data_IF_731936311170
#
_entry.id   IF_731936311170
#
_cell.length_a   1.000
_cell.length_b   1.000
_cell.length_c   1.000
_cell.angle_alpha   90.00
_cell.angle_beta   90.00
_cell.angle_gamma   90.00
#
_symmetry.space_group_name_H-M   'P 1'
#
loop_
_entity.id
_entity.type
_entity.pdbx_description
1 polymer ?
#
# COMPACT_ATOMS: atom_id res chain seq x y z
N UNK A 1 19.91 0.43 -2.34
CA UNK A 1 18.67 0.73 -1.87
C UNK A 1 18.90 1.61 -0.40
N UNK A 2 20.08 1.98 -0.33
CA UNK A 2 20.22 3.45 0.86
C UNK A 2 19.10 4.70 0.02
N UNK A 3 19.62 5.03 -1.00
CA UNK A 3 19.33 5.72 -1.68
C UNK A 3 17.42 6.36 -2.05
N UNK A 4 16.74 4.78 -2.25
CA UNK A 4 15.37 4.85 -1.92
C UNK A 4 14.89 4.71 -0.74
N UNK A 5 15.47 4.42 0.67
CA UNK A 5 14.89 4.66 1.75
C UNK A 5 15.20 6.08 1.90
N UNK A 6 16.56 6.51 2.10
CA UNK A 6 16.91 8.00 1.92
C UNK A 6 16.21 8.95 1.54
N UNK A 7 15.74 8.89 0.39
CA UNK A 7 14.96 10.21 -0.78
C UNK A 7 13.37 9.80 -0.53
N UNK A 8 12.87 8.69 -0.37
CA UNK A 8 11.49 8.24 -0.38
C UNK A 8 10.65 7.63 0.81
N UNK A 9 11.61 7.31 1.99
CA UNK A 9 11.04 6.77 3.47
C UNK A 9 10.99 7.88 4.05
N UNK A 10 12.08 8.17 4.13
CA UNK A 10 12.78 8.93 5.24
C UNK A 10 12.30 9.91 5.65
N UNK A 11 11.55 10.89 4.60
CA UNK A 11 11.08 12.08 4.75
C UNK A 11 9.78 11.96 5.21
N UNK A 12 8.91 11.53 4.50
CA UNK A 12 7.63 10.90 5.07
C UNK A 12 7.64 10.38 6.32
N UNK A 13 8.03 9.50 6.59
CA UNK A 13 7.85 9.12 8.33
C UNK A 13 8.22 10.54 9.13
N UNK A 14 9.39 11.14 8.82
CA UNK A 14 9.85 12.39 9.59
C UNK A 14 8.91 13.23 9.59
N UNK A 15 8.36 13.78 8.63
CA UNK A 15 7.31 15.03 8.49
C UNK A 15 6.05 14.47 8.87
N UNK A 16 5.57 12.94 8.76
CA UNK A 16 4.04 12.65 8.98
C UNK A 16 3.80 12.98 10.45
N UNK A 17 4.59 12.84 11.16
CA UNK A 17 3.60 12.95 12.41
C UNK A 17 3.60 14.43 12.94
N UNK A 18 4.55 15.35 12.49
CA UNK A 18 3.76 16.98 12.65
C UNK A 18 2.79 17.24 11.62
N UNK A 19 2.58 16.69 10.76
CA UNK A 19 1.50 17.06 9.34
C UNK A 19 0.28 16.86 10.84
N UNK A 20 0.10 15.23 10.94
CA UNK A 20 -1.14 14.83 11.69
C UNK A 20 -1.13 15.51 12.90
N UNK A 21 -0.50 15.87 13.57
CA UNK A 21 -0.66 16.84 15.00
C UNK A 21 -1.33 17.73 14.52
N UNK A 22 -0.90 18.77 13.77
CA UNK A 22 -0.86 19.92 13.11
C UNK A 22 -2.53 20.37 12.70
N UNK A 23 -2.41 19.27 11.92
CA UNK A 23 -4.37 18.98 11.12
C UNK A 23 -5.09 18.78 12.39
N UNK A 24 -4.55 17.82 13.40
CA UNK A 24 -5.94 17.26 14.44
C UNK A 24 -6.38 18.18 15.31
N UNK A 25 -5.14 19.46 15.59
CA UNK A 25 -5.39 20.68 16.27
C UNK A 25 -6.61 21.58 15.53
N UNK A 26 -6.09 21.66 13.91
CA UNK A 26 -7.05 22.27 13.42
C UNK A 26 -8.80 21.89 13.50
N UNK A 27 -8.18 20.41 13.63
CA UNK A 27 -9.94 19.90 13.37
C UNK A 27 -10.51 19.70 14.10
N UNK A 28 -9.77 19.91 15.71
CA UNK A 28 -10.88 19.87 16.68
C UNK A 28 -11.07 21.34 17.36
N UNK A 29 -10.13 22.43 16.77
CA UNK A 29 -11.15 23.94 16.83
C UNK A 29 -12.42 23.58 16.23
N UNK A 30 -12.73 23.13 15.03
CA UNK A 30 -13.53 23.16 13.86
C UNK A 30 -14.82 22.38 13.76
N UNK A 31 -14.81 20.72 13.91
CA UNK A 31 -15.14 19.88 14.20
C UNK A 31 -15.52 19.62 15.65
N UNK A 32 -14.77 19.76 16.57
CA UNK A 32 -15.30 19.70 18.02
C UNK A 32 -14.94 18.08 18.11
N UNK A 33 -14.51 17.61 19.42
CA UNK A 33 -13.85 16.29 19.72
C UNK A 33 -14.48 15.37 18.63
N UNK A 34 -16.16 15.48 18.77
CA UNK A 34 -16.73 14.33 17.99
C UNK A 34 -16.26 14.35 16.63
N UNK A 35 -15.58 15.04 15.68
CA UNK A 35 -15.35 14.95 14.59
C UNK A 35 -13.87 14.74 14.46
N UNK A 36 -12.75 14.65 15.81
CA UNK A 36 -11.69 14.17 15.67
C UNK A 36 -11.62 12.69 15.79
N UNK A 37 -12.49 11.90 17.09
CA UNK A 37 -12.89 10.60 17.15
C UNK A 37 -13.01 9.90 15.80
N UNK A 38 -13.99 10.38 15.20
CA UNK A 38 -14.73 9.51 14.19
C UNK A 38 -13.16 9.71 12.81
N UNK A 39 -12.71 10.49 12.74
CA UNK A 39 -11.29 10.31 11.90
C UNK A 39 -10.26 9.28 12.60
N UNK A 40 -10.04 9.43 14.05
CA UNK A 40 -9.49 8.20 14.41
C UNK A 40 -9.34 7.04 14.03
N UNK A 41 -11.53 6.95 14.71
CA UNK A 41 -11.66 5.62 14.32
C UNK A 41 -11.68 4.83 12.71
N UNK A 42 -11.62 5.69 11.78
CA UNK A 42 -11.24 5.42 10.52
C UNK A 42 -9.82 4.89 10.16
N UNK A 43 -8.88 5.90 10.69
CA UNK A 43 -7.36 5.39 10.77
C UNK A 43 -6.79 4.02 11.44
N UNK A 44 -7.95 3.74 12.71
CA UNK A 44 -7.49 2.54 13.03
C UNK A 44 -7.89 1.67 12.51
N UNK A 45 -8.94 1.38 11.78
CA UNK A 45 -9.85 0.57 11.19
C UNK A 45 -8.99 0.15 9.77
N UNK A 46 -8.46 1.09 8.94
CA UNK A 46 -7.67 1.49 8.03
C UNK A 46 -6.72 1.00 8.07
N UNK A 47 -5.74 1.12 9.35
CA UNK A 47 -4.69 0.43 9.91
C UNK A 47 -4.13 -1.23 9.72
N UNK A 48 -5.47 -1.43 10.70
CA UNK A 48 -5.90 -3.22 10.71
C UNK A 48 -6.23 -3.89 9.90
N UNK A 49 -6.15 -3.03 8.75
CA UNK A 49 -6.77 -4.12 7.37
C UNK A 49 -5.51 -3.73 6.26
N UNK A 50 -5.09 -2.50 6.66
CA UNK A 50 -3.88 -2.81 5.72
C UNK A 50 -2.63 -3.90 6.53
N UNK A 51 -2.98 -3.98 7.22
CA UNK A 51 -1.68 -4.71 7.98
C UNK A 51 -2.22 -5.84 8.00
N UNK A 52 -3.06 -6.67 7.85
CA UNK A 52 -3.59 -8.13 7.64
C UNK A 52 -3.11 -8.20 6.13
N UNK A 53 -3.51 -7.34 5.01
CA UNK A 53 -3.02 -7.59 4.14
C UNK A 53 -1.84 -7.11 3.36
N UNK A 54 -0.79 -6.64 4.56
CA UNK A 54 0.64 -6.74 3.71
C UNK A 54 1.00 -7.70 4.31
N UNK A 55 1.12 -8.53 5.67
CA UNK A 55 1.71 -9.62 6.06
C UNK A 55 1.82 -10.71 4.87
N UNK A 56 1.08 -10.93 4.42
CA UNK A 56 1.04 -12.39 3.50
C UNK A 56 2.27 -12.05 2.11
N UNK A 57 1.83 -10.56 1.89
CA UNK A 57 2.99 -10.28 0.70
C UNK A 57 4.45 -10.03 1.00
N UNK A 58 4.70 -9.66 1.96
CA UNK A 58 6.21 -10.03 3.00
C UNK A 58 6.79 -11.37 2.70
N UNK A 59 6.14 -12.02 2.89
CA UNK A 59 5.99 -13.46 3.32
C UNK A 59 6.34 -14.11 1.99
N UNK A 60 5.79 -13.61 1.26
CA UNK A 60 5.83 -14.47 -0.49
C UNK A 60 6.83 -14.28 -0.90
N UNK A 61 7.62 -12.47 -0.69
CA UNK A 61 8.27 -11.48 -1.63
C UNK A 61 10.04 -12.50 -0.80
N UNK A 62 9.88 -12.61 0.38
CA UNK A 62 11.20 -13.22 0.75
C UNK A 62 11.27 -15.37 0.48
N UNK A 63 10.01 -15.60 0.12
CA UNK A 63 10.21 -17.31 -0.74
C UNK A 63 10.69 -17.09 -2.21
N UNK A 64 10.44 -15.75 -2.92
CA UNK A 64 10.70 -15.27 -4.21
C UNK A 64 12.36 -15.36 -4.17
N UNK A 65 12.94 -14.11 -3.10
CA UNK A 65 14.27 -14.32 -3.16
C UNK A 65 15.04 -14.93 -2.60
N UNK A 66 14.35 -16.38 -2.05
CA UNK A 66 15.33 -17.83 -1.39
C UNK A 66 15.45 -18.16 -2.72
N UNK A 67 14.29 -18.72 -3.53
CA UNK A 67 14.81 -19.43 -4.67
C UNK A 67 14.98 -18.55 -6.13
N UNK A 68 15.36 -17.64 -5.77
CA UNK A 68 16.23 -17.11 -7.06
C UNK A 68 17.34 -16.96 -6.68
N UNK A 69 18.08 -16.55 -4.95
CA UNK A 69 19.34 -16.80 -4.45
C UNK A 69 19.76 -18.98 -4.90
N UNK A 70 19.11 -19.74 -4.68
CA UNK A 70 19.31 -20.96 -5.09
C UNK A 70 19.19 -21.01 -6.42
N UNK A 71 18.70 -20.49 -7.44
CA UNK A 71 19.02 -20.86 -8.79
C UNK A 71 20.31 -20.17 -9.02
N UNK A 72 20.73 -18.71 -8.59
CA UNK A 72 21.47 -17.90 -9.07
C UNK A 72 23.12 -18.65 -8.55
N UNK A 73 22.66 -19.52 -7.41
CA UNK A 73 23.98 -20.41 -7.06
C UNK A 73 23.72 -21.20 -7.53
N UNK A 74 23.09 -21.84 -8.58
CA UNK A 74 23.08 -23.51 -9.22
C UNK A 74 24.01 -22.82 -10.36
N UNK A 75 23.88 -21.87 -10.84
CA UNK A 75 24.24 -20.95 -12.43
C UNK A 75 25.95 -20.71 -12.01
N UNK A 76 26.02 -20.49 -10.61
CA UNK A 76 27.97 -20.28 -10.55
C UNK A 76 28.20 -21.30 -10.15
N UNK A 77 27.49 -22.40 -9.48
CA UNK A 77 28.42 -23.87 -9.48
C UNK A 77 28.40 -24.62 -10.58
N UNK A 78 27.29 -24.45 -11.59
CA UNK A 78 28.21 -24.88 -13.09
C UNK A 78 28.60 -24.12 -13.69
N UNK A 79 29.59 -22.67 -13.63
CA UNK A 79 30.06 -22.34 -14.57
C UNK A 79 31.77 -22.65 -13.80
N UNK A 80 31.76 -22.90 -12.34
CA UNK A 80 33.17 -22.61 -11.42
C UNK A 80 33.17 -24.46 -11.90
N UNK A 81 32.21 -25.37 -11.90
CA UNK A 81 32.32 -26.96 -12.43
C UNK A 81 32.36 -27.55 -14.06
N UNK A 82 32.09 -26.24 -14.85
CA UNK A 82 32.16 -26.60 -16.03
C UNK A 82 33.12 -27.64 -16.65
N UNK A 83 34.01 -27.87 -16.65
CA UNK A 83 35.52 -28.29 -16.73
C UNK A 83 34.81 -30.44 -16.31
N UNK A 84 34.82 -30.07 -14.91
CA UNK A 84 34.54 -31.52 -14.52
C UNK A 84 32.87 -31.94 -14.87
N UNK A 85 31.59 -30.98 -15.44
CA UNK A 85 30.55 -31.44 -15.74
C UNK A 85 30.90 -32.35 -17.14
N UNK A 86 31.66 -31.69 -18.11
CA UNK A 86 32.24 -31.49 -19.20
C UNK A 86 33.18 -33.10 -19.16
N UNK A 87 33.70 -33.38 -18.64
CA UNK A 87 34.70 -34.92 -18.12
C UNK A 87 33.80 -35.85 -18.34
N UNK A 88 33.01 -35.68 -17.27
CA UNK A 88 31.85 -36.95 -16.81
C UNK A 88 30.74 -36.66 -17.63
N UNK A 89 30.74 -36.39 -18.75
CA UNK A 89 29.35 -35.97 -19.41
C UNK A 89 28.47 -35.60 -18.85
N UNK A 90 28.08 -34.77 -17.79
CA UNK A 90 26.84 -34.60 -17.08
C UNK A 90 25.83 -33.80 -17.26
N UNK A 91 25.78 -33.02 -18.63
CA UNK A 91 25.25 -32.18 -19.08
C UNK A 91 23.62 -32.22 -18.92
N UNK A 92 23.13 -33.66 -19.13
CA UNK A 92 21.56 -33.99 -19.37
C UNK A 92 21.45 -33.65 -17.66
N UNK A 93 21.73 -33.87 -16.97
CA UNK A 93 22.06 -34.00 -15.31
C UNK A 93 21.78 -32.58 -15.01
N UNK A 94 22.70 -31.82 -15.58
CA UNK A 94 22.94 -30.40 -15.04
C UNK A 94 21.67 -29.75 -15.14
N UNK A 95 21.26 -29.59 -16.50
CA UNK A 95 20.15 -29.39 -17.23
C UNK A 95 19.21 -29.48 -16.57
N UNK A 96 18.67 -30.70 -16.12
CA UNK A 96 17.55 -30.97 -15.54
C UNK A 96 17.23 -30.76 -14.22
N UNK A 97 18.55 -30.13 -13.48
CA UNK A 97 18.53 -30.19 -11.61
C UNK A 97 18.24 -28.16 -11.91
N UNK A 98 18.98 -27.91 -13.23
CA UNK A 98 18.76 -26.54 -13.61
C UNK A 98 17.36 -25.63 -14.01
N UNK A 99 16.70 -27.02 -14.87
CA UNK A 99 15.17 -26.40 -15.57
C UNK A 99 14.27 -26.71 -13.83
N UNK A 100 14.54 -27.75 -13.14
CA UNK A 100 14.06 -27.98 -11.57
C UNK A 100 13.92 -26.62 -11.06
N UNK A 101 14.76 -25.79 -10.88
CA UNK A 101 15.24 -25.19 -10.14
C UNK A 101 14.50 -23.77 -10.84
N UNK A 102 14.48 -23.60 -12.02
CA UNK A 102 13.91 -22.57 -12.56
C UNK A 102 12.36 -22.73 -12.71
N UNK A 103 12.05 -23.40 -12.78
CA UNK A 103 10.38 -24.09 -12.49
C UNK A 103 9.61 -23.75 -11.35
N UNK A 104 10.73 -23.84 -10.50
CA UNK A 104 10.49 -23.30 -8.72
C UNK A 104 10.14 -22.08 -8.63
N UNK A 105 11.45 -21.25 -9.33
CA UNK A 105 11.40 -19.72 -9.19
C UNK A 105 10.18 -19.28 -9.96
N UNK A 106 9.74 -20.03 -11.43
CA UNK A 106 8.80 -19.73 -11.95
C UNK A 106 7.98 -19.14 -11.31
N UNK A 107 7.31 -20.24 -11.06
CA UNK A 107 6.01 -20.52 -10.20
C UNK A 107 5.80 -19.64 -8.96
N UNK A 108 7.19 -19.52 -8.01
CA UNK A 108 6.92 -18.37 -7.17
C UNK A 108 6.80 -16.93 -7.57
N UNK A 109 7.65 -16.46 -8.76
CA UNK A 109 7.42 -15.33 -9.05
C UNK A 109 6.03 -15.02 -9.71
N UNK A 110 5.61 -16.29 -10.66
CA UNK A 110 3.89 -15.96 -11.06
C UNK A 110 3.10 -15.90 -9.60
N UNK A 111 3.26 -16.45 -8.64
CA UNK A 111 2.22 -16.39 -7.70
C UNK A 111 2.73 -15.03 -6.82
N UNK A 112 3.63 -14.77 -6.84
CA UNK A 112 3.48 -13.59 -6.00
C UNK A 112 3.26 -12.11 -6.90
N UNK A 113 4.05 -12.62 -8.25
CA UNK A 113 3.39 -11.55 -9.38
C UNK A 113 1.59 -11.22 -9.57
N UNK A 114 0.93 -12.82 -9.56
CA UNK A 114 -0.38 -12.74 -9.31
C UNK A 114 -0.96 -12.28 -7.71
N UNK A 115 -0.33 -12.13 -7.17
CA UNK A 115 -0.51 -11.40 -5.81
C UNK A 115 -0.01 -9.56 -5.71
N UNK A 116 0.51 -9.19 -6.61
CA UNK A 116 1.12 -7.99 -6.99
C UNK A 116 0.53 -7.54 -8.03
N UNK A 117 -0.07 -8.19 -8.82
CA UNK A 117 -0.64 -7.32 -10.82
C UNK A 117 -1.69 -6.83 -10.44
N UNK A 118 -2.70 -6.87 -9.01
CA UNK A 118 -3.63 -5.39 -8.63
C UNK A 118 -2.82 -4.11 -8.79
N UNK A 119 -1.36 -4.23 -8.88
CA UNK A 119 -1.17 -2.62 -8.94
C UNK A 119 -0.46 -2.30 -9.79
N UNK A 120 -0.54 -2.78 -11.10
CA UNK A 120 -0.28 -2.75 -12.49
C UNK A 120 -1.43 -2.69 -13.85
N UNK A 121 -2.06 -3.10 -13.56
CA UNK A 121 -3.42 -2.75 -14.71
C UNK A 121 -4.27 -1.61 -14.45
N UNK A 122 -2.84 -0.73 -15.38
CA UNK A 122 -3.80 0.52 -16.10
C UNK A 122 -4.25 -0.38 -17.34
N UNK A 123 -6.28 -0.23 -17.45
CA UNK A 123 -6.34 0.03 -18.95
C UNK A 123 -6.18 -1.38 -19.64
N UNK A 124 -6.70 -2.54 -19.77
CA UNK A 124 -7.82 -3.31 -21.11
C UNK A 124 -8.35 -4.46 -20.70
N UNK A 125 -9.60 -4.16 -21.20
CA UNK A 125 -10.26 -5.08 -20.96
C UNK A 125 -10.39 -6.61 -21.21
N UNK A 126 -10.04 -7.33 -19.93
CA UNK A 126 -11.38 -8.68 -19.78
C UNK A 126 -11.83 -9.28 -18.51
N UNK A 127 -12.62 -9.95 -18.79
CA UNK A 127 -13.62 -10.21 -17.41
C UNK A 127 -12.99 -11.25 -16.88
N UNK A 128 -12.71 -11.94 -15.52
CA UNK A 128 -13.07 -13.05 -14.56
C UNK A 128 -12.78 -12.80 -13.04
N UNK A 129 -14.11 -11.72 -12.64
CA UNK A 129 -14.36 -12.01 -11.04
C UNK A 129 -14.14 -12.82 -10.04
N UNK A 130 -13.75 -11.60 -9.15
CA UNK A 130 -13.67 -12.67 -7.84
C UNK A 130 -13.21 -12.59 -6.35
N UNK A 131 -11.42 -12.91 -6.50
CA UNK A 131 -10.76 -13.02 -5.86
C UNK A 131 -9.07 -12.88 -6.13
N UNK A 132 -9.40 -11.37 -7.01
CA UNK A 132 -8.39 -10.62 -7.30
C UNK A 132 -7.51 -9.29 -7.00
N UNK A 133 -8.08 -8.49 -5.42
CA UNK A 133 -8.65 -7.55 -6.00
C UNK A 133 -8.69 -6.67 -3.48
N UNK A 134 -7.69 -7.09 -3.31
CA UNK A 134 -8.01 -7.00 -1.94
C UNK A 134 -6.85 -5.79 -1.62
N UNK A 135 -5.31 -5.91 -2.28
CA UNK A 135 -4.91 -5.16 -1.61
C UNK A 135 -4.71 -3.55 -1.69
N UNK A 136 -4.42 -3.39 -3.02
CA UNK A 136 -4.31 -2.11 -3.06
C UNK A 136 -5.62 -1.03 -3.81
N UNK A 137 -6.86 -2.18 -4.12
CA UNK A 137 -8.58 -1.29 -3.82
C UNK A 137 -8.83 -1.14 -2.58
N UNK A 138 -8.35 -1.98 -1.48
CA UNK A 138 -8.59 -1.13 -0.20
C UNK A 138 -7.92 -0.01 0.24
N UNK A 139 -6.47 0.46 -0.63
CA UNK A 139 -5.31 1.75 -0.43
C UNK A 139 -6.42 2.86 -1.05
N UNK A 140 -6.92 2.31 -2.59
CA UNK A 140 -7.38 3.53 -3.34
C UNK A 140 -8.95 3.67 -2.92
N UNK A 141 -9.66 2.67 -2.78
CA UNK A 141 -10.69 2.77 -1.45
C UNK A 141 -10.93 3.60 -0.68
N UNK A 142 -9.72 3.37 0.35
CA UNK A 142 -9.52 4.18 1.85
C UNK A 142 -9.44 5.64 1.17
N UNK A 143 -8.66 5.34 0.35
CA UNK A 143 -8.72 7.08 0.19
C UNK A 143 -9.80 7.74 -0.73
N UNK A 144 -10.42 7.17 -1.36
CA UNK A 144 -11.91 7.59 -2.11
C UNK A 144 -12.84 7.86 -0.92
N UNK A 145 -13.10 6.75 -0.24
CA UNK A 145 -14.01 6.84 0.60
C UNK A 145 -13.47 8.08 2.05
N UNK A 146 -12.45 8.31 2.23
CA UNK A 146 -12.02 8.99 3.21
C UNK A 146 -12.61 10.66 2.61
N UNK A 147 -12.26 10.83 1.17
CA UNK A 147 -12.90 12.34 1.11
C UNK A 147 -14.02 12.31 1.23
N UNK A 148 -14.74 11.88 0.89
CA UNK A 148 -16.88 12.05 1.00
C UNK A 148 -16.50 12.15 2.63
N UNK A 149 -15.65 11.10 3.52
CA UNK A 149 -16.09 10.98 4.87
C UNK A 149 -15.76 12.40 5.20
N UNK A 150 -14.85 13.20 5.18
CA UNK A 150 -14.16 14.77 5.15
C UNK A 150 -15.61 15.49 4.68
N UNK A 151 -15.86 15.07 4.20
CA UNK A 151 -17.47 16.08 3.80
C UNK A 151 -18.62 15.53 4.88
N UNK A 152 -18.79 14.45 4.68
CA UNK A 152 -19.66 13.96 5.97
C UNK A 152 -19.56 14.62 7.45
N UNK A 153 -18.52 14.57 8.16
CA UNK A 153 -17.88 15.23 9.11
C UNK A 153 -18.20 16.45 9.47
N UNK A 154 -18.45 17.59 8.32
CA UNK A 154 -18.83 18.80 8.23
C UNK A 154 -20.08 18.71 8.92
N UNK A 155 -21.19 17.60 8.46
CA UNK A 155 -22.65 17.63 8.99
C UNK A 155 -22.63 18.24 10.50
N UNK A 156 -21.76 17.77 11.41
CA UNK A 156 -21.67 17.79 13.00
C UNK A 156 -21.55 19.32 13.13
N UNK A 157 -20.43 20.30 12.62
CA UNK A 157 -20.19 21.47 13.48
C UNK A 157 -21.80 22.36 12.80
N UNK A 158 -21.96 21.93 11.51
CA UNK A 158 -23.25 22.61 11.09
C UNK A 158 -24.91 22.33 12.10
N UNK A 159 -24.95 21.42 11.91
CA UNK A 159 -26.21 21.03 12.37
C UNK A 159 -26.67 20.14 14.32
N UNK A 160 -25.20 20.04 14.85
CA UNK A 160 -24.82 19.91 16.41
C UNK A 160 -24.27 21.13 17.01
N UNK A 161 -23.41 21.52 16.66
CA UNK A 161 -22.54 23.01 17.44
C UNK A 161 -23.52 23.49 17.11
N UNK A 162 -24.12 24.57 15.83
CA UNK A 162 -24.84 25.43 15.37
C UNK A 162 -23.79 26.50 14.95
N UNK A 163 -22.72 26.33 14.93
CA UNK A 163 -21.00 27.34 15.23
C UNK A 163 -20.84 28.11 13.93
N UNK A 164 -22.21 28.05 12.91
CA UNK A 164 -21.98 28.71 11.80
C UNK A 164 -23.48 29.84 11.75
N UNK A 165 -24.58 29.81 12.50
CA UNK A 165 -26.03 30.26 12.65
C UNK A 165 -25.65 31.86 12.70
N UNK A 166 -24.25 32.69 12.88
CA UNK A 166 -23.95 34.34 13.07
C UNK A 166 -23.56 34.28 11.49
N UNK A 167 -23.12 33.50 10.71
CA UNK A 167 -22.39 33.92 9.36
C UNK A 167 -23.20 34.06 8.38
N UNK A 168 -22.85 35.18 7.38
CA UNK A 168 -23.61 34.96 6.20
C UNK A 168 -23.32 34.36 4.98
N UNK A 169 -24.37 33.37 4.33
CA UNK A 169 -24.84 32.09 3.77
C UNK A 169 -23.49 32.49 2.59
N UNK A 170 -22.79 33.62 2.26
CA UNK A 170 -21.80 33.56 1.04
C UNK A 170 -20.56 33.37 1.73
N UNK A 171 -20.59 33.39 2.81
CA UNK A 171 -18.72 32.81 3.38
C UNK A 171 -19.12 31.69 3.85
N UNK A 172 -20.12 31.04 4.11
CA UNK A 172 -20.33 29.74 4.82
C UNK A 172 -19.64 28.33 4.22
N UNK A 173 -20.07 28.54 2.39
CA UNK A 173 -19.65 28.06 1.57
C UNK A 173 -17.73 27.50 1.39
N UNK A 174 -17.39 29.12 1.33
CA UNK A 174 -16.16 29.10 1.62
C UNK A 174 -15.51 28.55 2.60
N UNK A 175 -15.96 29.04 3.99
CA UNK A 175 -15.19 28.56 5.24
C UNK A 175 -15.66 26.74 5.27
N UNK A 176 -16.54 26.09 4.73
CA UNK A 176 -16.67 24.36 4.74
C UNK A 176 -15.69 24.18 4.16
N UNK A 177 -15.53 24.95 2.48
CA UNK A 177 -14.54 23.83 1.69
C UNK A 177 -12.99 24.11 2.25
N UNK A 178 -12.51 24.74 2.96
CA UNK A 178 -11.57 25.50 3.99
C UNK A 178 -10.70 24.23 4.95
N UNK A 179 -12.62 23.78 5.53
CA UNK A 179 -12.64 22.82 6.92
C UNK A 179 -12.30 21.63 6.53
N UNK A 180 -12.93 21.32 5.13
CA UNK A 180 -13.12 20.00 4.21
C UNK A 180 -11.80 19.50 3.87
N UNK A 181 -11.04 20.81 3.72
CA UNK A 181 -9.72 20.72 2.96
C UNK A 181 -8.96 19.81 3.99
N UNK A 182 -8.70 20.78 5.19
CA UNK A 182 -8.10 20.47 6.59
C UNK A 182 -8.57 18.97 6.68
N UNK A 183 -9.84 18.57 6.64
CA UNK A 183 -10.06 17.51 7.60
C UNK A 183 -9.16 15.96 6.79
N UNK A 184 -9.52 16.24 5.21
CA UNK A 184 -9.10 15.50 4.29
C UNK A 184 -7.22 15.12 4.45
N UNK A 185 -6.91 16.56 5.01
CA UNK A 185 -5.52 16.22 4.73
C UNK A 185 -5.05 15.35 6.05
N UNK A 186 -5.22 14.89 6.99
CA UNK A 186 -5.90 14.01 8.26
C UNK A 186 -5.31 12.56 7.69
N UNK A 187 -5.79 12.29 6.73
CA UNK A 187 -5.45 10.40 5.96
C UNK A 187 -4.08 10.15 5.68
#
# INVERSE_FOLDING_TARGET
>A
MCNQLACNVLPNILIGPFIVAWYTYKTAQTAGGMGVGIIYAYFVLGTIVNKILISPMVRWNGRVEKAEGDFRYKHVTLRNNAESSALYKAESFERFESDRLFNILWWRQFWYICWKLPNMCKNDYDLNLLMKTHFLVWQKFYNYYGACLSYAIQYIPIFIYHLYDDMPVYDLAGTISQVTFLSSSIK
#
